data_IF_454264853776
#
_entry.id   IF_454264853776
#
_cell.length_a   1.000
_cell.length_b   1.000
_cell.length_c   1.000
_cell.angle_alpha   90.00
_cell.angle_beta   90.00
_cell.angle_gamma   90.00
#
_symmetry.space_group_name_H-M   'P 1'
#
loop_
_entity.id
_entity.type
_entity.pdbx_description
1 polymer ?
#
# COMPACT_ATOMS: atom_id res chain seq x y z
N UNK A 1 -4.53 -78.44 15.79
CA UNK A 1 -5.26 -78.47 17.17
C UNK A 1 -5.75 -76.68 16.78
N UNK A 2 -6.99 -76.13 17.43
CA UNK A 2 -7.41 -75.11 17.68
C UNK A 2 -7.81 -75.16 18.88
N UNK A 3 -7.88 -74.03 19.93
CA UNK A 3 -8.21 -72.72 19.16
C UNK A 3 -7.31 -71.63 20.03
N UNK A 4 -7.15 -70.49 19.78
CA UNK A 4 -8.08 -69.22 20.52
C UNK A 4 -7.53 -68.55 21.22
N UNK A 5 -7.77 -67.32 22.26
CA UNK A 5 -9.37 -66.38 21.55
C UNK A 5 -9.37 -65.07 22.59
N UNK A 6 -9.78 -63.93 21.88
CA UNK A 6 -9.66 -62.77 22.53
C UNK A 6 -8.54 -61.90 22.65
N UNK A 7 -8.32 -60.38 22.71
CA UNK A 7 -9.29 -59.41 22.44
C UNK A 7 -8.78 -58.03 23.08
N UNK A 8 -8.66 -57.22 22.69
CA UNK A 8 -9.44 -55.21 23.23
C UNK A 8 -8.45 -54.39 22.33
N UNK A 9 -8.77 -53.12 21.98
CA UNK A 9 -8.25 -51.90 21.69
C UNK A 9 -7.04 -51.52 20.55
N UNK A 10 -7.20 -50.76 19.77
CA UNK A 10 -8.56 -49.88 19.33
C UNK A 10 -8.30 -48.21 19.72
N UNK A 11 -7.92 -47.30 19.22
CA UNK A 11 -8.39 -45.93 19.12
C UNK A 11 -7.07 -45.20 17.53
N UNK A 12 -7.74 -45.04 16.82
CA UNK A 12 -6.58 -43.90 15.75
C UNK A 12 -7.37 -42.56 16.01
N UNK A 13 -7.11 -41.57 16.69
CA UNK A 13 -7.42 -40.35 16.73
C UNK A 13 -7.30 -39.49 15.35
N UNK A 14 -7.93 -39.75 14.68
CA UNK A 14 -7.52 -38.42 13.42
C UNK A 14 -8.48 -37.33 13.37
N UNK A 15 -7.67 -36.08 13.45
CA UNK A 15 -8.45 -34.82 13.91
C UNK A 15 -9.20 -34.51 12.33
N UNK A 16 -10.10 -33.39 13.00
CA UNK A 16 -10.83 -33.20 12.01
C UNK A 16 -11.32 -31.69 11.86
N UNK A 17 -11.30 -30.54 10.25
CA UNK A 17 -11.34 -29.08 10.50
C UNK A 17 -13.00 -28.72 10.54
N UNK A 18 -12.68 -27.15 11.17
CA UNK A 18 -13.91 -26.84 11.34
C UNK A 18 -14.45 -26.01 10.37
N UNK A 19 -15.01 -26.89 9.38
CA UNK A 19 -15.38 -26.21 7.96
C UNK A 19 -16.92 -25.56 8.00
N UNK A 20 -16.90 -23.88 7.94
CA UNK A 20 -17.64 -22.81 8.17
C UNK A 20 -18.69 -22.86 7.24
N UNK A 21 -19.83 -24.23 6.98
CA UNK A 21 -21.09 -23.72 5.93
C UNK A 21 -22.32 -24.75 6.37
N UNK A 22 -21.88 -25.75 7.65
CA UNK A 22 -23.19 -26.93 7.83
C UNK A 22 -24.04 -26.48 8.36
N UNK A 23 -25.15 -26.36 8.16
CA UNK A 23 -26.47 -26.19 8.58
C UNK A 23 -26.75 -27.34 9.63
N UNK A 24 -27.20 -26.87 10.93
CA UNK A 24 -27.84 -27.73 12.33
C UNK A 24 -28.84 -29.43 11.89
N UNK A 25 -28.79 -30.00 12.29
CA UNK A 25 -29.61 -31.18 11.95
C UNK A 25 -30.89 -30.90 12.77
N UNK A 26 -32.14 -31.31 12.29
CA UNK A 26 -33.54 -31.13 12.53
C UNK A 26 -33.75 -31.74 13.96
N UNK A 27 -34.13 -31.21 14.82
CA UNK A 27 -34.28 -32.22 16.08
C UNK A 27 -36.11 -32.38 15.99
N UNK A 28 -36.47 -33.85 15.92
CA UNK A 28 -37.59 -33.71 15.54
C UNK A 28 -38.64 -33.40 17.31
N UNK A 29 -39.27 -33.25 17.39
CA UNK A 29 -40.39 -33.27 18.51
C UNK A 29 -41.37 -33.79 18.07
N UNK A 30 -41.56 -35.84 19.06
CA UNK A 30 -43.06 -36.22 18.64
C UNK A 30 -43.96 -35.37 19.65
N UNK A 31 -45.47 -35.48 18.97
CA UNK A 31 -46.20 -34.94 19.50
C UNK A 31 -47.43 -35.87 20.45
N UNK A 32 -48.54 -34.88 21.09
CA UNK A 32 -49.50 -35.57 21.51
C UNK A 32 -50.44 -34.14 22.13
N UNK A 33 -51.62 -34.81 22.27
CA UNK A 33 -52.94 -34.22 22.04
C UNK A 33 -53.01 -33.27 23.47
N UNK A 34 -53.75 -32.15 23.26
CA UNK A 34 -54.77 -31.74 24.61
C UNK A 34 -55.49 -30.42 24.00
N UNK A 35 -56.88 -30.08 23.80
CA UNK A 35 -57.47 -29.12 24.87
C UNK A 35 -57.84 -27.55 24.30
N UNK A 36 -58.95 -27.59 23.61
CA UNK A 36 -59.12 -26.29 23.35
C UNK A 36 -59.66 -24.82 23.93
N UNK A 37 -59.37 -23.70 23.92
CA UNK A 37 -59.86 -22.81 24.82
C UNK A 37 -59.49 -21.72 25.37
N UNK A 38 -60.03 -20.23 25.58
CA UNK A 38 -59.59 -19.55 26.31
C UNK A 38 -59.06 -18.28 25.76
N UNK A 39 -59.35 -17.03 26.05
CA UNK A 39 -58.88 -15.40 25.83
C UNK A 39 -58.48 -14.81 27.14
N UNK A 40 -57.27 -14.34 27.18
CA UNK A 40 -57.35 -13.37 28.04
C UNK A 40 -56.79 -14.26 29.50
N UNK A 41 -55.63 -13.18 30.02
CA UNK A 41 -55.01 -13.83 31.37
C UNK A 41 -53.76 -12.81 31.50
N UNK A 42 -53.45 -12.22 32.41
CA UNK A 42 -52.05 -11.56 32.61
C UNK A 42 -50.93 -12.73 33.48
N UNK A 43 -49.76 -12.91 33.54
CA UNK A 43 -48.91 -13.52 34.35
C UNK A 43 -48.65 -15.00 34.56
N UNK A 44 -47.70 -15.08 33.68
CA UNK A 44 -46.85 -15.80 33.19
C UNK A 44 -45.62 -15.96 34.18
N UNK A 45 -45.41 -16.38 35.36
CA UNK A 45 -45.12 -17.15 35.85
C UNK A 45 -43.48 -17.95 35.08
N UNK A 46 -42.64 -17.63 34.68
CA UNK A 46 -41.92 -18.50 33.76
C UNK A 46 -40.85 -18.70 35.15
N UNK A 47 -40.60 -20.21 34.83
CA UNK A 47 -39.38 -20.61 36.15
C UNK A 47 -38.20 -20.27 34.67
N UNK A 48 -37.83 -19.03 35.35
CA UNK A 48 -35.91 -18.95 35.03
C UNK A 48 -35.71 -20.17 36.01
N UNK A 49 -34.94 -21.08 35.22
CA UNK A 49 -33.93 -21.64 35.71
C UNK A 49 -32.21 -20.74 36.41
N UNK A 50 -32.66 -20.34 37.53
CA UNK A 50 -31.17 -19.59 38.13
C UNK A 50 -30.26 -20.37 38.03
N UNK A 51 -29.65 -19.95 36.50
CA UNK A 51 -27.74 -20.34 36.61
C UNK A 51 -26.49 -19.53 38.13
N UNK A 52 -26.83 -20.36 38.85
CA UNK A 52 -26.29 -19.51 40.11
C UNK A 52 -24.87 -19.90 38.76
N UNK A 53 -24.36 -18.32 38.39
CA UNK A 53 -22.76 -18.16 38.34
C UNK A 53 -22.55 -17.78 39.45
N UNK A 54 -21.70 -18.11 40.45
CA UNK A 54 -21.25 -17.91 41.61
C UNK A 54 -20.31 -16.66 41.52
N UNK A 55 -20.46 -15.26 42.36
CA UNK A 55 -20.17 -13.96 42.39
C UNK A 55 -18.71 -14.20 42.63
N UNK A 56 -18.07 -13.91 41.20
CA UNK A 56 -17.21 -13.93 41.24
C UNK A 56 -16.69 -13.08 40.93
N UNK A 57 -16.66 -11.54 42.04
CA UNK A 57 -16.27 -10.68 41.38
C UNK A 57 -15.10 -10.02 41.26
N UNK A 58 -15.14 -10.74 39.80
CA UNK A 58 -13.92 -10.62 38.67
C UNK A 58 -13.30 -9.23 38.89
N UNK A 59 -12.30 -8.48 39.65
CA UNK A 59 -11.49 -7.14 39.25
C UNK A 59 -11.45 -7.04 37.51
N UNK A 60 -11.99 -6.15 37.02
CA UNK A 60 -11.26 -6.03 35.15
C UNK A 60 -9.88 -6.43 35.71
N UNK A 61 -9.43 -6.69 34.64
CA UNK A 61 -8.47 -7.21 33.93
C UNK A 61 -7.46 -6.18 33.96
N UNK A 62 -6.31 -5.48 34.70
CA UNK A 62 -5.04 -4.41 34.95
C UNK A 62 -4.79 -4.76 33.58
N UNK A 63 -4.48 -3.68 32.95
CA UNK A 63 -3.15 -3.42 31.75
C UNK A 63 -1.94 -3.29 32.42
N UNK A 64 -1.40 -4.70 32.06
CA UNK A 64 -0.23 -4.98 32.20
C UNK A 64 0.96 -4.16 31.39
N UNK A 65 1.92 -3.55 32.46
CA UNK A 65 2.89 -2.37 31.63
C UNK A 65 3.32 -3.03 29.98
N UNK A 66 3.31 -4.07 30.01
CA UNK A 66 4.20 -4.72 29.18
C UNK A 66 3.00 -5.89 28.20
N UNK A 67 1.68 -5.21 28.10
CA UNK A 67 0.27 -5.61 27.22
C UNK A 67 1.16 -4.91 25.66
N UNK A 68 0.93 -6.30 24.96
CA UNK A 68 1.64 -5.74 23.64
C UNK A 68 -0.17 -5.09 23.28
N UNK A 69 0.61 -3.94 22.32
CA UNK A 69 -0.49 -2.94 21.67
C UNK A 69 -0.05 -3.20 20.07
N UNK A 70 -0.73 -3.61 19.14
CA UNK A 70 -0.87 -3.14 17.74
C UNK A 70 -0.62 -1.80 17.72
N UNK A 71 0.69 -1.49 16.96
CA UNK A 71 1.38 -0.30 16.65
C UNK A 71 0.67 -0.25 14.83
N UNK A 72 -0.03 0.81 14.86
CA UNK A 72 -0.83 1.01 13.62
C UNK A 72 0.22 1.45 12.66
N UNK A 73 0.43 0.71 11.47
CA UNK A 73 0.76 1.30 10.65
C UNK A 73 0.36 2.62 10.05
N UNK A 74 1.25 4.33 10.16
CA UNK A 74 0.49 4.85 10.15
C UNK A 74 1.44 5.91 8.88
N UNK A 75 1.60 5.32 7.97
CA UNK A 75 2.35 5.39 6.61
C UNK A 75 1.53 6.16 5.79
N UNK A 76 1.67 7.35 5.14
CA UNK A 76 0.80 8.00 4.02
C UNK A 76 0.43 7.18 3.05
N UNK A 77 1.10 5.73 2.63
CA UNK A 77 0.85 5.20 1.87
C UNK A 77 -0.69 4.14 2.44
N UNK A 78 -0.17 3.85 3.62
CA UNK A 78 -1.41 3.00 3.95
C UNK A 78 -2.53 3.69 4.97
N UNK A 79 -2.36 4.68 5.00
CA UNK A 79 -3.68 6.05 5.45
C UNK A 79 -4.27 6.02 3.87
N UNK A 80 -3.28 5.99 3.08
CA UNK A 80 -4.31 6.08 1.65
C UNK A 80 -4.82 5.15 1.03
N UNK A 81 -4.18 3.68 1.00
CA UNK A 81 -4.76 2.61 0.62
C UNK A 81 -5.84 2.80 1.80
N UNK A 82 -6.46 2.67 2.81
CA UNK A 82 -7.95 2.64 3.98
C UNK A 82 -8.55 3.54 3.09
N UNK A 83 -7.95 5.30 2.82
CA UNK A 83 -9.36 5.57 2.26
C UNK A 83 -9.52 5.32 0.94
N UNK A 84 -8.60 5.25 -0.02
CA UNK A 84 -9.20 4.46 -1.31
C UNK A 84 -9.85 3.07 -1.57
N UNK A 85 -9.49 2.12 -0.68
CA UNK A 85 -10.51 0.76 -0.63
C UNK A 85 -11.71 1.37 -0.20
N UNK A 86 -11.81 1.76 1.18
CA UNK A 86 -13.17 2.26 1.95
C UNK A 86 -14.03 3.19 1.09
N UNK A 87 -13.43 4.15 -0.29
CA UNK A 87 -14.52 4.86 -0.96
C UNK A 87 -15.17 4.07 -2.19
N UNK A 88 -13.77 3.04 -3.04
CA UNK A 88 -14.13 2.24 -3.40
C UNK A 88 -15.45 1.14 -3.03
N UNK A 89 -15.11 0.50 -2.44
CA UNK A 89 -16.15 -0.36 -1.92
C UNK A 89 -17.51 -0.01 -1.45
N UNK A 90 -17.56 1.66 -1.74
CA UNK A 90 -18.90 2.11 -1.38
C UNK A 90 -19.39 2.84 -2.90
N UNK A 91 -18.86 2.64 -3.91
CA UNK A 91 -18.79 3.87 -5.26
C UNK A 91 -20.23 2.91 -5.77
N UNK A 92 -21.22 3.79 -6.02
CA UNK A 92 -22.05 3.17 -6.85
C UNK A 92 -22.86 4.51 -7.59
N UNK A 93 -23.33 4.09 -9.08
CA UNK A 93 -23.69 5.18 -10.07
C UNK A 93 -24.29 6.53 -8.98
N UNK A 94 -25.30 5.98 -7.97
CA UNK A 94 -25.66 7.15 -7.03
C UNK A 94 -25.19 8.00 -6.47
N UNK A 95 -23.74 7.54 -5.74
CA UNK A 95 -22.75 7.93 -4.56
C UNK A 95 -22.03 8.36 -5.40
N UNK A 96 -21.49 8.21 -7.11
CA UNK A 96 -20.60 8.60 -7.77
C UNK A 96 -19.71 9.84 -7.02
N UNK A 97 -20.89 10.91 -7.57
CA UNK A 97 -20.08 12.29 -7.53
C UNK A 97 -19.43 12.77 -6.62
N UNK A 98 -19.85 13.00 -4.99
CA UNK A 98 -19.66 12.87 -4.01
C UNK A 98 -18.24 12.12 -3.72
N UNK A 99 -17.92 10.64 -3.79
CA UNK A 99 -17.49 9.61 -4.03
C UNK A 99 -15.95 9.78 -4.88
N UNK A 100 -16.37 10.41 -6.19
CA UNK A 100 -15.02 10.64 -6.73
C UNK A 100 -14.85 12.35 -6.33
N UNK A 101 -15.25 13.03 -5.93
CA UNK A 101 -14.78 14.11 -5.64
C UNK A 101 -13.79 13.76 -4.11
N UNK A 102 -14.28 12.81 -3.24
CA UNK A 102 -13.67 12.81 -2.39
C UNK A 102 -12.29 11.28 -2.58
N UNK A 103 -12.51 11.20 -3.54
CA UNK A 103 -10.91 10.23 -4.49
C UNK A 103 -9.94 11.30 -4.67
N UNK A 104 -10.92 12.40 -5.27
CA UNK A 104 -9.97 13.43 -5.56
C UNK A 104 -8.97 14.34 -4.74
N UNK A 105 -9.48 14.63 -3.57
CA UNK A 105 -9.33 15.35 -2.01
C UNK A 105 -8.40 14.69 -1.66
N UNK A 106 -7.60 13.21 -2.07
CA UNK A 106 -7.05 12.33 -1.36
C UNK A 106 -5.56 12.92 -1.60
N UNK A 107 -4.56 13.51 -0.10
CA UNK A 107 -3.44 14.39 -1.07
C UNK A 107 -2.46 13.06 -1.33
N UNK A 108 -2.10 13.12 -2.87
CA UNK A 108 -0.74 12.49 -3.34
C UNK A 108 0.54 12.62 -3.11
N UNK A 109 1.09 12.57 -2.07
CA UNK A 109 2.68 13.07 -1.50
C UNK A 109 3.80 11.71 -2.34
N UNK A 110 3.48 11.42 -2.91
CA UNK A 110 4.54 10.39 -3.87
C UNK A 110 3.64 9.62 -4.58
N UNK A 111 4.85 9.02 -6.25
CA UNK A 111 4.52 8.30 -7.03
C UNK A 111 4.07 7.15 -6.23
N UNK A 112 3.99 6.81 -5.49
CA UNK A 112 4.05 5.30 -4.91
C UNK A 112 2.00 5.46 -4.27
N UNK A 113 2.11 6.42 -4.13
CA UNK A 113 0.38 6.79 -3.61
C UNK A 113 -0.40 6.98 -5.28
N UNK A 114 0.15 7.47 -6.12
CA UNK A 114 -0.15 7.54 -7.57
C UNK A 114 -0.62 6.56 -8.18
N UNK A 115 0.24 5.58 -8.17
CA UNK A 115 0.29 4.43 -9.06
C UNK A 115 -0.40 3.19 -8.12
N UNK A 116 -0.72 3.01 -6.37
CA UNK A 116 -1.93 2.67 -5.88
C UNK A 116 -3.01 2.97 -6.30
N UNK A 117 -3.61 3.86 -6.50
CA UNK A 117 -4.40 5.13 -6.65
C UNK A 117 -5.08 4.08 -8.14
N UNK A 118 -4.63 4.48 -8.83
CA UNK A 118 -4.39 3.87 -10.47
C UNK A 118 -5.04 2.26 -10.29
N UNK A 119 -3.87 0.98 -9.83
CA UNK A 119 -4.36 -0.18 -9.36
C UNK A 119 -5.05 0.07 -8.86
N UNK A 120 -5.80 0.40 -7.65
CA UNK A 120 -7.07 -0.22 -6.91
C UNK A 120 -8.29 -0.10 -7.85
N UNK A 121 -8.32 1.54 -8.74
CA UNK A 121 -9.12 1.75 -10.16
C UNK A 121 -9.47 0.90 -11.29
N UNK A 122 -8.36 0.14 -11.25
CA UNK A 122 -7.83 -0.49 -12.11
C UNK A 122 -8.52 -2.00 -12.20
N UNK A 123 -7.80 -2.30 -11.07
CA UNK A 123 -8.78 -3.80 -10.40
C UNK A 123 -10.07 -3.56 -10.13
N UNK A 124 -10.57 -2.62 -9.95
CA UNK A 124 -11.90 -2.41 -9.52
C UNK A 124 -12.72 -2.20 -10.67
N UNK A 125 -12.64 -1.79 -11.74
CA UNK A 125 -13.12 -1.85 -13.36
C UNK A 125 -13.14 -3.39 -13.59
N UNK A 126 -12.22 -4.19 -13.76
CA UNK A 126 -11.98 -5.51 -13.94
C UNK A 126 -13.38 -6.20 -13.15
N UNK A 127 -12.79 -6.22 -11.58
CA UNK A 127 -13.85 -7.11 -11.02
C UNK A 127 -15.35 -6.61 -11.30
N UNK A 128 -15.57 -5.78 -11.55
CA UNK A 128 -17.33 -5.02 -11.79
C UNK A 128 -17.57 -4.08 -13.00
N UNK A 129 -17.40 -5.00 -14.41
CA UNK A 129 -17.38 -4.15 -15.42
C UNK A 129 -18.48 -3.80 -16.16
N UNK A 130 -19.76 -3.76 -15.22
CA UNK A 130 -21.19 -3.26 -15.18
C UNK A 130 -21.01 -2.08 -14.87
N UNK A 131 -20.14 -1.32 -14.26
CA UNK A 131 -19.76 -0.02 -14.25
C UNK A 131 -18.45 0.27 -14.15
N UNK A 132 -18.01 -0.07 -15.35
CA UNK A 132 -16.74 0.38 -16.28
C UNK A 132 -16.91 1.78 -16.91
N UNK A 133 -18.35 2.52 -17.42
CA UNK A 133 -18.17 3.79 -17.13
C UNK A 133 -18.02 4.59 -16.71
N UNK A 134 -18.92 4.19 -14.85
CA UNK A 134 -18.08 5.11 -14.06
C UNK A 134 -16.83 5.34 -13.63
N UNK A 135 -16.00 4.23 -13.27
CA UNK A 135 -14.75 3.90 -13.57
C UNK A 135 -14.03 4.58 -14.29
N UNK A 136 -14.21 4.63 -15.42
CA UNK A 136 -13.90 5.91 -17.05
C UNK A 136 -14.34 7.57 -16.35
N UNK A 137 -15.20 7.57 -15.93
CA UNK A 137 -16.10 8.40 -15.65
C UNK A 137 -14.70 9.23 -14.50
N UNK A 138 -14.22 8.58 -13.34
CA UNK A 138 -13.64 8.22 -11.78
C UNK A 138 -11.99 9.01 -12.52
N UNK A 139 -11.61 7.81 -13.50
CA UNK A 139 -10.38 8.50 -14.53
C UNK A 139 -9.97 9.73 -14.99
N UNK A 140 -11.28 10.02 -15.77
CA UNK A 140 -11.70 11.35 -16.40
C UNK A 140 -11.19 12.65 -15.42
N UNK A 141 -11.90 12.69 -14.08
CA UNK A 141 -11.75 13.18 -13.26
C UNK A 141 -9.96 13.67 -12.31
N UNK A 142 -9.83 12.18 -12.24
CA UNK A 142 -8.58 12.15 -11.69
C UNK A 142 -7.59 13.10 -12.02
N UNK A 143 -8.04 12.68 -13.23
CA UNK A 143 -6.31 13.04 -14.94
C UNK A 143 -6.74 14.52 -14.70
N UNK A 144 -7.69 15.38 -14.19
CA UNK A 144 -7.81 16.70 -13.97
C UNK A 144 -7.56 17.67 -12.82
N UNK A 145 -7.80 16.81 -11.71
CA UNK A 145 -7.71 16.94 -10.39
C UNK A 145 -6.26 16.49 -9.68
N UNK A 146 -5.49 15.63 -10.12
CA UNK A 146 -4.10 14.86 -9.36
C UNK A 146 -3.04 16.09 -10.49
N UNK A 147 -3.07 16.72 -9.28
CA UNK A 147 -1.50 17.96 -9.21
C UNK A 147 -0.44 16.72 -8.98
N UNK A 148 0.67 17.29 -9.16
CA UNK A 148 2.23 16.27 -8.87
C UNK A 148 3.50 16.43 -8.61
N UNK A 149 3.33 18.04 -8.51
CA UNK A 149 4.29 19.20 -8.14
C UNK A 149 4.31 18.53 -6.77
N UNK A 150 3.73 18.26 -5.34
CA UNK A 150 4.07 17.87 -4.31
C UNK A 150 5.12 16.55 -3.97
N UNK A 151 5.30 15.92 -4.92
CA UNK A 151 6.43 14.84 -5.35
C UNK A 151 7.16 15.23 -5.94
N UNK A 152 7.67 16.17 -7.01
CA UNK A 152 8.09 16.36 -8.13
C UNK A 152 9.33 17.16 -8.49
N UNK A 153 10.38 16.52 -7.60
CA UNK A 153 11.51 17.74 -7.88
C UNK A 153 12.55 17.82 -9.25
N UNK A 154 12.53 19.21 -9.50
CA UNK A 154 13.68 19.54 -10.23
C UNK A 154 14.84 19.57 -9.46
N UNK A 155 16.36 18.81 -10.05
CA UNK A 155 17.01 18.68 -10.05
C UNK A 155 18.19 19.79 -10.82
N UNK A 156 19.34 20.20 -10.55
CA UNK A 156 20.30 20.93 -10.50
C UNK A 156 21.07 19.77 -10.94
N UNK A 157 21.90 19.58 -12.60
CA UNK A 157 23.06 18.75 -12.71
C UNK A 157 24.01 19.61 -12.89
N UNK A 158 25.30 19.86 -11.86
CA UNK A 158 26.71 20.60 -12.45
C UNK A 158 27.85 19.58 -12.92
N UNK A 159 28.62 19.92 -13.05
CA UNK A 159 29.37 19.09 -14.00
C UNK A 159 30.11 20.28 -13.99
N UNK A 160 31.93 19.83 -13.63
CA UNK A 160 32.80 20.52 -13.59
C UNK A 160 33.09 20.45 -14.57
N UNK A 161 33.05 19.56 -15.65
CA UNK A 161 33.61 19.41 -17.25
C UNK A 161 33.19 20.66 -17.98
N UNK A 162 31.70 20.82 -17.66
CA UNK A 162 30.61 21.65 -18.90
C UNK A 162 31.30 23.49 -18.58
N UNK A 163 31.97 24.14 -18.16
CA UNK A 163 32.51 25.30 -17.66
C UNK A 163 31.24 26.11 -16.95
N UNK A 164 30.31 25.25 -16.65
CA UNK A 164 29.29 26.21 -15.80
C UNK A 164 28.01 26.24 -16.96
N UNK A 165 27.80 25.26 -17.90
CA UNK A 165 26.67 25.41 -18.59
C UNK A 165 25.79 24.00 -17.23
N UNK A 166 25.00 24.85 -16.77
CA UNK A 166 24.07 24.10 -15.91
C UNK A 166 23.27 23.08 -16.77
N UNK A 167 22.73 21.87 -16.73
CA UNK A 167 21.74 20.90 -17.42
C UNK A 167 20.88 20.93 -15.84
N UNK A 168 19.74 20.30 -16.08
CA UNK A 168 18.47 20.21 -15.49
C UNK A 168 18.00 18.00 -15.59
N UNK A 169 17.95 17.38 -14.29
CA UNK A 169 17.02 16.17 -14.56
C UNK A 169 15.78 16.63 -13.54
N UNK A 170 14.92 15.51 -13.70
CA UNK A 170 13.71 15.79 -12.34
C UNK A 170 13.72 14.27 -11.87
N UNK A 171 13.06 14.22 -10.78
CA UNK A 171 12.70 13.27 -9.90
C UNK A 171 11.19 12.88 -9.35
N UNK A 172 10.40 11.45 -8.96
CA UNK A 172 9.28 11.85 -8.52
C UNK A 172 9.30 10.74 -7.67
N UNK A 173 10.42 10.72 -6.70
CA UNK A 173 10.25 9.97 -5.58
C UNK A 173 12.10 10.56 -4.44
N UNK A 174 11.57 11.33 -3.85
CA UNK A 174 12.77 11.97 -2.97
C UNK A 174 12.30 11.74 -2.00
N UNK A 175 12.22 10.71 -1.05
CA UNK A 175 12.08 10.81 0.57
C UNK A 175 13.15 10.84 1.11
N UNK A 176 12.87 11.43 2.70
CA UNK A 176 14.11 11.71 3.72
C UNK A 176 14.19 10.25 4.28
N UNK A 177 13.23 9.17 4.45
CA UNK A 177 13.28 8.07 5.19
C UNK A 177 14.36 7.41 4.83
N UNK A 178 15.70 8.09 4.63
CA UNK A 178 17.09 6.92 4.17
C UNK A 178 17.25 6.18 5.78
N UNK A 179 17.82 5.62 5.66
CA UNK A 179 18.08 4.61 7.12
C UNK A 179 19.85 5.20 7.46
N UNK A 180 20.69 5.49 6.40
CA UNK A 180 22.27 5.86 6.97
C UNK A 180 21.97 7.70 6.45
N UNK A 181 22.75 8.61 6.97
CA UNK A 181 22.72 9.60 6.73
C UNK A 181 24.14 10.13 7.14
N UNK A 182 24.46 11.38 6.73
CA UNK A 182 26.02 12.08 6.44
C UNK A 182 25.90 13.62 7.13
N UNK A 183 25.92 13.40 7.95
CA UNK A 183 27.06 15.04 8.89
C UNK A 183 26.62 14.34 10.84
N UNK A 184 26.11 15.70 11.11
CA UNK A 184 25.93 17.04 11.18
C UNK A 184 27.02 17.59 10.40
N UNK A 185 26.82 18.67 9.42
CA UNK A 185 27.43 19.57 8.93
C UNK A 185 27.05 20.82 8.76
N UNK A 186 27.87 21.69 8.77
CA UNK A 186 27.82 23.26 9.16
C UNK A 186 26.77 24.21 7.71
N UNK A 187 26.69 23.61 6.55
CA UNK A 187 26.22 24.26 5.24
C UNK A 187 26.06 23.05 4.47
N UNK A 188 25.19 23.87 3.14
CA UNK A 188 24.71 22.81 2.43
C UNK A 188 25.85 22.79 0.89
N UNK A 189 27.05 23.61 1.03
CA UNK A 189 28.31 23.56 0.50
C UNK A 189 29.06 22.65 0.90
N UNK A 190 29.08 22.49 2.71
CA UNK A 190 29.60 21.25 3.39
C UNK A 190 28.98 20.27 2.44
N UNK A 191 27.94 19.36 2.62
CA UNK A 191 27.03 18.44 2.36
C UNK A 191 27.80 18.04 1.13
N UNK A 192 27.95 18.71 -0.26
CA UNK A 192 28.34 18.59 -1.57
C UNK A 192 29.46 18.35 -1.59
N UNK A 193 30.95 19.28 -0.75
CA UNK A 193 31.79 18.74 -0.59
C UNK A 193 32.58 17.46 0.03
N UNK A 194 31.83 16.81 0.89
CA UNK A 194 31.65 15.83 1.47
C UNK A 194 31.21 14.51 0.67
N UNK A 195 29.83 15.05 0.06
CA UNK A 195 29.80 13.81 -1.30
C UNK A 195 30.95 13.64 -2.40
N UNK A 196 31.19 14.76 -3.18
CA UNK A 196 32.40 15.02 -3.72
C UNK A 196 33.43 14.68 -3.48
N UNK A 197 34.06 14.19 -2.02
CA UNK A 197 35.04 13.29 -1.80
C UNK A 197 35.01 11.68 -1.40
N UNK A 198 33.49 11.45 -1.63
CA UNK A 198 33.35 10.45 -1.13
C UNK A 198 33.50 10.05 0.44
N UNK A 199 33.34 8.46 0.80
CA UNK A 199 33.55 8.27 2.36
C UNK A 199 34.88 7.64 3.13
N UNK A 200 36.21 8.12 1.79
CA UNK A 200 37.58 8.06 2.42
C UNK A 200 37.93 8.97 3.01
N UNK A 201 37.43 10.44 2.59
CA UNK A 201 37.66 11.58 3.64
C UNK A 201 37.01 12.15 4.17
N UNK A 202 35.51 11.90 3.67
CA UNK A 202 34.26 12.82 4.38
C UNK A 202 34.26 11.94 5.78
N UNK A 203 33.28 12.70 6.67
CA UNK A 203 32.35 12.44 7.85
C UNK A 203 31.67 10.72 7.29
N UNK A 204 32.25 9.81 8.23
CA UNK A 204 31.15 8.65 8.24
C UNK A 204 29.75 8.75 8.50
N UNK A 205 29.30 7.59 7.49
CA UNK A 205 27.83 7.62 7.76
C UNK A 205 27.21 7.19 8.85
N UNK A 206 26.16 7.53 9.84
CA UNK A 206 25.72 7.58 10.74
C UNK A 206 23.78 6.83 10.72
N UNK A 207 23.86 6.12 11.61
CA UNK A 207 21.75 6.11 11.61
C UNK A 207 21.54 6.89 11.91
N UNK A 208 20.06 7.20 10.59
CA UNK A 208 19.67 8.98 11.07
C UNK A 208 18.94 8.71 12.76
N UNK A 209 18.49 7.05 12.91
CA UNK A 209 17.69 7.32 14.23
C UNK A 209 16.18 7.64 14.07
N UNK A 210 15.26 8.17 15.16
CA UNK A 210 14.11 9.10 14.92
C UNK A 210 14.06 10.15 14.74
N UNK A 211 15.16 10.91 14.08
CA UNK A 211 15.38 11.67 13.52
C UNK A 211 14.13 12.21 12.37
N UNK A 212 13.24 13.78 12.53
CA UNK A 212 12.32 14.28 11.66
C UNK A 212 13.59 14.89 10.66
N UNK A 213 13.67 13.93 9.50
CA UNK A 213 14.10 14.95 8.29
C UNK A 213 13.37 15.66 7.37
N UNK A 214 13.73 16.75 7.01
CA UNK A 214 12.68 17.26 5.72
C UNK A 214 14.13 17.84 4.88
N UNK A 215 13.41 17.66 3.50
CA UNK A 215 14.43 18.07 2.82
C UNK A 215 14.63 19.37 1.87
N UNK A 216 15.77 19.99 2.37
CA UNK A 216 16.48 21.54 2.25
C UNK A 216 16.54 21.68 0.21
N UNK A 217 17.64 20.86 -0.19
CA UNK A 217 17.76 21.14 -1.41
C UNK A 217 18.03 19.23 -1.67
N UNK A 218 17.71 19.03 -3.15
CA UNK A 218 18.77 17.96 -4.18
C UNK A 218 19.12 18.61 -5.41
N UNK A 219 20.77 18.05 -5.50
CA UNK A 219 21.33 18.09 -6.76
C UNK A 219 22.16 16.96 -7.36
N UNK A 220 22.64 16.97 -8.64
CA UNK A 220 23.70 16.14 -9.01
C UNK A 220 25.07 16.95 -8.90
N UNK A 221 26.02 16.53 -8.84
CA UNK A 221 27.09 16.82 -9.33
C UNK A 221 28.26 15.67 -9.04
N UNK A 222 29.09 16.43 -10.54
CA UNK A 222 30.03 15.19 -11.30
C UNK A 222 29.59 13.85 -11.15
N UNK A 223 28.03 13.15 -11.58
CA UNK A 223 27.68 12.28 -11.27
C UNK A 223 27.26 11.83 -10.05
N UNK A 224 27.26 12.25 -8.84
CA UNK A 224 27.37 12.23 -8.01
C UNK A 224 25.49 12.80 -7.54
N UNK A 225 24.31 11.82 -7.29
CA UNK A 225 23.36 12.03 -6.63
C UNK A 225 23.32 12.57 -5.23
N UNK A 226 22.80 13.82 -4.49
CA UNK A 226 22.89 14.38 -3.12
C UNK A 226 21.81 15.10 -2.86
N UNK A 227 21.29 14.45 -1.78
CA UNK A 227 19.89 14.87 -1.09
C UNK A 227 20.72 15.46 0.11
N UNK A 228 20.25 16.79 0.35
CA UNK A 228 20.30 17.57 1.37
C UNK A 228 19.05 18.08 2.29
N UNK A 229 19.37 17.61 3.82
CA UNK A 229 18.27 17.39 4.25
C UNK A 229 18.39 18.17 6.03
N UNK A 230 17.42 18.63 6.56
CA UNK A 230 17.82 19.31 8.18
C UNK A 230 16.72 18.76 8.72
N UNK A 231 17.24 18.34 9.84
CA UNK A 231 16.12 18.20 11.35
C UNK A 231 15.14 19.16 11.51
N UNK A 232 14.09 19.25 11.39
CA UNK A 232 12.71 19.02 12.26
C UNK A 232 12.40 19.39 13.72
N UNK A 233 13.15 20.38 14.20
CA UNK A 233 12.59 20.16 15.90
C UNK A 233 11.36 20.41 16.30
N UNK A 234 10.96 19.67 16.95
CA UNK A 234 9.43 19.49 17.60
C UNK A 234 9.10 21.17 18.20
N UNK A 235 9.82 22.23 18.31
CA UNK A 235 9.57 23.23 19.01
C UNK A 235 10.03 24.27 18.03
N UNK A 236 10.41 23.69 16.57
CA UNK A 236 10.78 24.63 15.42
C UNK A 236 12.03 25.51 15.32
N UNK A 237 13.01 25.07 15.88
CA UNK A 237 14.61 25.34 16.49
C UNK A 237 15.06 25.00 15.13
N UNK A 238 15.34 25.58 13.91
CA UNK A 238 16.69 25.15 13.37
C UNK A 238 17.96 25.09 14.16
N UNK A 239 18.71 24.28 14.30
CA UNK A 239 19.90 24.07 14.60
C UNK A 239 21.34 24.36 13.82
N UNK A 240 20.65 24.50 12.52
CA UNK A 240 22.17 25.12 11.41
C UNK A 240 22.49 24.20 11.10
N UNK A 241 22.53 22.17 11.93
CA UNK A 241 22.72 21.22 11.40
C UNK A 241 22.24 21.04 9.44
N UNK A 242 23.03 20.60 9.00
CA UNK A 242 22.68 19.97 7.72
C UNK A 242 23.00 18.41 7.54
N UNK A 243 22.50 17.52 7.38
CA UNK A 243 22.56 16.38 6.71
C UNK A 243 22.47 16.24 5.27
N UNK A 244 23.19 15.07 4.76
CA UNK A 244 23.16 14.76 3.45
C UNK A 244 23.16 12.95 3.05
N UNK A 245 22.92 12.51 2.14
CA UNK A 245 22.89 11.48 1.84
C UNK A 245 22.82 11.44 0.05
N UNK A 246 24.20 10.43 -0.11
CA UNK A 246 24.47 10.42 -1.60
C UNK A 246 25.15 9.26 -1.96
N UNK A 247 24.85 8.69 -3.28
CA UNK A 247 25.11 7.74 -3.80
C UNK A 247 25.60 7.88 -5.47
N UNK A 248 25.91 7.25 -6.25
CA UNK A 248 26.34 7.23 -7.93
C UNK A 248 25.08 7.48 -8.56
N UNK A 249 25.02 8.18 -9.83
CA UNK A 249 23.42 8.40 -10.39
C UNK A 249 22.88 7.36 -11.28
N UNK A 250 24.06 6.18 -11.35
CA UNK A 250 23.53 4.51 -12.03
C UNK A 250 23.07 3.78 -10.83
N UNK A 251 23.42 4.24 -9.39
CA UNK A 251 23.04 2.86 -8.15
C UNK A 251 21.42 3.97 -8.25
N UNK A 252 21.05 4.92 -8.76
CA UNK A 252 19.70 5.70 -8.50
C UNK A 252 18.35 4.61 -8.32
N UNK A 253 18.25 3.29 -9.45
CA UNK A 253 17.01 2.42 -9.06
C UNK A 253 17.07 1.68 -7.88
N UNK A 254 18.52 1.30 -7.65
CA UNK A 254 18.84 0.58 -6.44
C UNK A 254 18.61 1.19 -5.39
N UNK A 255 18.81 2.29 -5.38
CA UNK A 255 18.36 3.18 -3.77
C UNK A 255 16.69 4.34 -4.21
N UNK A 256 16.13 3.18 -5.19
CA UNK A 256 14.41 3.56 -5.00
C UNK A 256 14.36 5.17 -5.83
N UNK A 257 15.38 5.50 -5.85
CA UNK A 257 14.92 6.88 -6.64
C UNK A 257 15.00 7.14 -7.95
N UNK A 258 13.47 7.21 -8.22
CA UNK A 258 12.88 7.51 -10.19
C UNK A 258 13.55 8.90 -11.13
N UNK A 259 14.43 8.97 -11.32
CA UNK A 259 14.95 9.99 -12.28
C UNK A 259 14.61 9.87 -13.31
N UNK A 260 15.01 11.10 -14.37
CA UNK A 260 14.56 11.34 -15.62
C UNK A 260 15.44 10.43 -16.40
N UNK A 261 15.78 9.98 -17.25
CA UNK A 261 16.67 8.72 -18.46
C UNK A 261 17.56 9.94 -18.84
N UNK A 262 17.17 11.32 -19.70
CA UNK A 262 17.85 12.58 -20.24
C UNK A 262 18.46 13.64 -19.04
N UNK A 263 18.99 14.15 -19.47
CA UNK A 263 19.21 15.68 -18.84
C UNK A 263 18.49 16.57 -20.19
N UNK A 264 18.16 17.96 -19.62
CA UNK A 264 17.69 18.90 -20.33
C UNK A 264 18.71 20.18 -19.87
N UNK A 265 18.41 21.16 -20.97
CA UNK A 265 19.62 22.61 -20.99
C UNK A 265 18.30 23.34 -20.05
N UNK A 266 17.40 23.39 -20.04
CA UNK A 266 16.18 24.13 -19.71
C UNK A 266 15.26 23.44 -18.48
N UNK A 267 15.01 24.46 -17.35
CA UNK A 267 14.19 23.85 -16.18
C UNK A 267 13.04 23.40 -16.90
N UNK A 268 12.63 24.40 -17.84
CA UNK A 268 11.13 24.67 -18.36
C UNK A 268 10.86 23.52 -19.13
N UNK A 269 11.70 22.80 -20.12
CA UNK A 269 11.82 21.74 -20.46
C UNK A 269 11.38 19.82 -19.78
N UNK A 270 12.49 20.72 -18.92
CA UNK A 270 12.63 19.57 -17.75
C UNK A 270 11.38 19.21 -17.25
N UNK A 271 10.64 20.31 -16.51
CA UNK A 271 9.28 20.52 -15.91
C UNK A 271 8.15 19.83 -16.36
N UNK A 272 7.98 20.02 -18.65
CA UNK A 272 7.39 19.65 -18.71
C UNK A 272 7.47 17.82 -19.04
N UNK A 273 8.69 17.41 -19.60
CA UNK A 273 8.59 16.00 -19.54
C UNK A 273 8.41 15.75 -18.36
N UNK A 274 9.16 16.04 -17.30
CA UNK A 274 8.57 15.81 -16.08
C UNK A 274 6.95 15.13 -15.70
N UNK A 275 6.33 16.55 -15.92
CA UNK A 275 4.20 16.54 -16.22
C UNK A 275 4.09 15.13 -16.81
N UNK A 276 4.67 15.18 -18.15
CA UNK A 276 4.02 14.10 -18.96
C UNK A 276 4.30 12.74 -18.47
N UNK A 277 5.78 12.80 -18.05
CA UNK A 277 5.76 10.84 -17.95
C UNK A 277 5.27 11.11 -16.47
N UNK A 278 4.85 11.62 -15.47
CA UNK A 278 4.70 11.20 -14.08
C UNK A 278 3.15 11.52 -14.24
N UNK A 279 1.99 12.03 -14.92
CA UNK A 279 0.41 12.36 -15.01
C UNK A 279 -0.05 11.35 -14.73
N UNK A 280 -0.82 11.22 -13.97
CA UNK A 280 -2.29 10.46 -13.98
C UNK A 280 -2.86 9.66 -15.02
N UNK A 281 -2.19 10.19 -16.44
CA UNK A 281 -2.85 9.76 -17.71
C UNK A 281 -1.94 9.04 -18.12
N UNK A 282 -0.64 9.11 -18.07
CA UNK A 282 0.30 8.38 -18.55
C UNK A 282 0.62 7.02 -17.94
N UNK A 283 0.40 7.07 -16.23
CA UNK A 283 0.43 5.99 -15.43
C UNK A 283 -0.49 5.18 -15.60
N UNK A 284 -1.58 5.95 -15.95
CA UNK A 284 -3.05 4.65 -16.21
C UNK A 284 -2.71 4.11 -17.45
N UNK A 285 -2.45 4.61 -18.65
CA UNK A 285 -1.79 4.00 -20.03
C UNK A 285 -1.31 3.17 -19.90
N UNK A 286 0.07 3.03 -19.43
CA UNK A 286 0.90 2.36 -19.04
C UNK A 286 0.25 1.10 -18.50
N UNK A 287 -0.03 1.38 -17.35
CA UNK A 287 -0.77 0.23 -16.79
C UNK A 287 -1.98 -0.64 -17.76
N UNK A 288 -2.64 -0.19 -18.24
CA UNK A 288 -3.53 -1.09 -19.15
C UNK A 288 -2.46 -1.30 -20.16
N UNK A 289 -1.34 -1.15 -20.72
CA UNK A 289 -0.17 -1.32 -21.77
C UNK A 289 0.15 -2.70 -21.09
N UNK A 290 0.57 -2.42 -19.46
CA UNK A 290 1.49 -3.29 -19.32
C UNK A 290 0.40 -4.91 -19.15
N UNK A 291 -0.93 -4.31 -18.89
CA UNK A 291 -2.01 -5.50 -18.23
C UNK A 291 -2.53 -6.22 -19.58
N UNK A 292 -2.55 -5.40 -20.87
CA UNK A 292 -2.81 -6.11 -22.53
C UNK A 292 -1.62 -6.96 -22.56
N UNK A 293 -0.32 -6.79 -22.18
CA UNK A 293 0.74 -7.11 -22.66
C UNK A 293 0.60 -8.44 -22.38
N UNK A 294 0.83 -9.05 -20.85
CA UNK A 294 0.44 -9.73 -19.96
C UNK A 294 -0.18 -10.89 -21.12
N UNK A 295 1.02 -11.91 -20.99
CA UNK A 295 0.31 -13.21 -22.37
C UNK A 295 -0.83 -13.92 -21.30
N UNK A 296 -1.35 -13.93 -22.21
CA UNK A 296 -3.01 -14.75 -22.07
C UNK A 296 -3.27 -16.11 -21.46
N UNK A 297 -3.34 -15.94 -20.28
CA UNK A 297 -3.18 -17.17 -19.51
C UNK A 297 -3.80 -18.55 -19.76
N UNK A 298 -4.97 -18.22 -20.90
CA UNK A 298 -5.41 -19.45 -21.29
C UNK A 298 -4.85 -19.91 -22.90
N UNK A 299 -3.62 -19.33 -22.92
CA UNK A 299 -3.08 -19.91 -24.14
C UNK A 299 -3.24 -21.50 -24.38
N UNK A 300 -2.68 -21.93 -23.52
CA UNK A 300 -2.46 -23.82 -22.91
C UNK A 300 -3.52 -23.76 -22.83
N UNK A 301 -4.52 -23.65 -22.51
CA UNK A 301 -6.02 -24.03 -22.24
C UNK A 301 -6.77 -24.28 -23.41
N UNK A 302 -6.24 -23.33 -24.08
CA UNK A 302 -6.86 -22.95 -25.66
C UNK A 302 -6.27 -24.44 -26.85
N UNK A 303 -5.00 -24.72 -26.68
CA UNK A 303 -4.63 -25.98 -27.27
C UNK A 303 -4.93 -26.98 -26.53
N UNK A 304 -4.90 -27.39 -25.45
CA UNK A 304 -5.55 -28.85 -24.59
C UNK A 304 -7.08 -28.81 -25.01
N UNK A 305 -7.79 -27.71 -25.13
CA UNK A 305 -9.17 -27.42 -25.36
C UNK A 305 -9.32 -28.04 -27.30
N UNK A 306 -8.19 -27.24 -27.81
CA UNK A 306 -8.45 -27.98 -29.10
C UNK A 306 -7.82 -29.71 -29.65
N UNK A 307 -7.05 -29.57 -28.93
CA UNK A 307 -6.75 -31.11 -28.80
C UNK A 307 -7.29 -32.05 -28.39
N UNK A 308 -8.27 -31.62 -27.19
CA UNK A 308 -9.44 -32.51 -26.37
C UNK A 308 -10.61 -32.57 -28.30
N UNK A 309 -10.89 -31.31 -28.19
CA UNK A 309 -11.92 -31.68 -29.31
C UNK A 309 -11.36 -32.16 -30.90
N UNK A 310 -10.84 -32.00 -30.88
CA UNK A 310 -10.06 -32.81 -32.31
C UNK A 310 -9.39 -34.46 -31.83
N UNK A 311 -9.56 -34.95 -30.40
CA UNK A 311 -9.82 -36.10 -29.99
C UNK A 311 -10.76 -37.04 -30.22
N UNK A 312 -11.73 -36.23 -29.59
CA UNK A 312 -13.28 -36.53 -29.68
C UNK A 312 -13.92 -36.66 -31.02
N UNK A 313 -14.02 -35.42 -31.81
CA UNK A 313 -14.46 -35.40 -33.49
C UNK A 313 -13.28 -36.72 -33.78
N UNK A 314 -12.89 -37.68 -33.69
CA UNK A 314 -12.23 -38.96 -33.88
C UNK A 314 -12.18 -40.09 -33.31
N UNK A 315 -13.77 -40.02 -32.45
CA UNK A 315 -14.12 -41.54 -32.10
C UNK A 315 -15.65 -41.44 -32.57
#
# INVERSE_FOLDING_TARGET
NRPGRQSYGGNSGGGSSWDRGSQLPPQQREQQHGGRGGRGGRGGRGHHQQHHEPDFNFKPLVGDPNRWKPSADTSDLTVSVKKVNGILNKMTKEKFNRLADQMCDIPILNNDILTMIIHRVFEKAIDEPNFGDMYADLCLRLSKSVTIDSFLHIIEVISSNDKGVLKYRWSSNVSCNDAEIVGPLSSSAECITTASKGSSEGHARIERGDRNMVLERVCIVDGIFIKIMKEEAADGADDGSFFCVFFEIDDAEQCGQKISETTFDREADCKKDAKKWNSFKRSLLNKCEDEFNKKDIYEDYKKEMKEYDAKKSKM
#
